data_IF_001178498735
#
_entry.id   IF_001178498735
#
_cell.length_a   1.000
_cell.length_b   1.000
_cell.length_c   1.000
_cell.angle_alpha   90.00
_cell.angle_beta   90.00
_cell.angle_gamma   90.00
#
_symmetry.space_group_name_H-M   'P 1'
#
loop_
_entity.id
_entity.type
_entity.pdbx_description
1 polymer ?
#
# COMPACT_ATOMS: atom_id res chain seq x y z
N UNK A 1 0.36 18.62 11.22
CA UNK A 1 0.12 17.56 10.81
C UNK A 1 -0.36 17.73 9.67
N UNK A 2 -0.50 16.98 8.60
CA UNK A 2 -1.17 17.27 7.48
C UNK A 2 -2.92 17.11 7.60
N UNK A 3 -3.45 18.18 7.14
CA UNK A 3 -4.73 18.47 7.51
C UNK A 3 -6.18 17.85 6.61
N UNK A 4 -6.81 16.69 6.60
CA UNK A 4 -7.73 16.20 5.36
C UNK A 4 -9.21 16.36 5.23
N UNK A 5 -9.66 16.57 3.94
CA UNK A 5 -11.30 16.33 4.28
C UNK A 5 -11.11 15.01 3.64
N UNK A 6 -12.63 14.37 4.00
CA UNK A 6 -13.16 12.77 3.25
C UNK A 6 -13.82 13.68 2.42
N UNK A 7 -13.91 13.08 0.85
CA UNK A 7 -14.64 13.33 0.21
C UNK A 7 -15.50 11.98 -0.29
N UNK A 8 -14.91 10.92 -1.01
CA UNK A 8 -15.45 10.25 -0.88
C UNK A 8 -14.96 8.59 0.00
N UNK A 9 -15.71 7.32 -0.06
CA UNK A 9 -15.15 6.37 0.67
C UNK A 9 -16.23 5.08 0.58
N UNK A 10 -14.81 3.75 0.76
CA UNK A 10 -15.97 2.49 0.63
C UNK A 10 -15.45 2.30 2.20
N UNK A 11 -16.80 1.25 2.88
CA UNK A 11 -16.37 0.94 3.86
C UNK A 11 -16.53 -0.80 4.31
N UNK A 12 -15.37 -1.52 4.58
CA UNK A 12 -15.73 -2.78 5.03
C UNK A 12 -16.31 -2.96 6.83
N UNK A 13 -17.43 -2.79 7.03
CA UNK A 13 -17.43 -2.83 8.75
C UNK A 13 -17.35 -4.36 9.06
N UNK A 14 -17.33 -5.43 8.68
CA UNK A 14 -16.89 -6.34 9.24
C UNK A 14 -15.18 -6.45 9.76
N UNK A 15 -14.48 -5.63 9.02
CA UNK A 15 -13.31 -5.32 9.04
C UNK A 15 -12.51 -4.55 9.52
N UNK A 16 -13.42 -3.32 9.69
CA UNK A 16 -13.40 -1.96 10.31
C UNK A 16 -12.24 -1.57 9.51
N UNK A 17 -12.01 -1.87 8.03
CA UNK A 17 -11.11 -0.90 6.86
C UNK A 17 -12.23 -0.22 6.00
N UNK A 18 -11.18 1.08 5.95
CA UNK A 18 -12.10 2.25 4.96
C UNK A 18 -10.31 2.83 3.66
N UNK A 19 -11.24 2.48 2.99
CA UNK A 19 -10.74 3.15 1.63
C UNK A 19 -11.17 4.28 1.36
N UNK A 20 -10.47 5.63 2.00
CA UNK A 20 -11.43 7.17 1.28
C UNK A 20 -10.36 7.43 0.12
N UNK A 21 -11.15 8.26 -0.58
CA UNK A 21 -10.62 9.82 -0.84
C UNK A 21 -10.34 10.73 0.00
N UNK A 22 -9.13 11.26 0.00
CA UNK A 22 -9.20 12.80 0.67
C UNK A 22 -8.46 13.91 0.29
N UNK A 23 -8.92 15.08 0.34
CA UNK A 23 -8.19 16.21 0.06
C UNK A 23 -7.20 16.41 0.99
N UNK A 24 -5.98 16.62 0.39
CA UNK A 24 -4.94 17.36 1.52
C UNK A 24 -4.71 18.80 1.48
N UNK A 25 -5.52 19.77 2.61
CA UNK A 25 -5.88 21.00 2.74
C UNK A 25 -4.63 21.84 2.10
N UNK A 26 -3.55 21.65 2.67
CA UNK A 26 -2.52 22.20 2.55
C UNK A 26 -1.80 22.22 1.52
N UNK A 27 -2.12 21.29 0.16
CA UNK A 27 -1.50 21.21 -1.22
C UNK A 27 -2.34 21.03 -2.46
N UNK A 28 -3.65 20.80 -2.07
CA UNK A 28 -5.08 20.67 -2.34
C UNK A 28 -4.91 19.41 -3.83
N UNK A 29 -3.87 18.36 -3.38
CA UNK A 29 -4.19 17.22 -3.79
C UNK A 29 -5.00 16.09 -3.20
N UNK A 30 -5.53 15.45 -4.11
CA UNK A 30 -6.41 14.10 -3.57
C UNK A 30 -5.13 13.09 -3.51
N UNK A 31 -5.19 12.04 -2.17
CA UNK A 31 -5.05 11.03 -2.02
C UNK A 31 -6.14 9.64 -1.68
N UNK A 32 -5.86 8.49 -1.91
CA UNK A 32 -6.56 7.51 -1.76
C UNK A 32 -5.62 6.63 -0.73
N UNK A 33 -6.66 6.77 0.68
CA UNK A 33 -6.43 6.30 2.14
C UNK A 33 -6.71 5.11 2.54
N UNK A 34 -5.83 4.26 2.91
CA UNK A 34 -6.62 3.11 3.30
C UNK A 34 -6.40 3.12 5.13
N UNK A 35 -7.12 2.82 5.87
CA UNK A 35 -7.41 3.25 7.03
C UNK A 35 -8.24 1.81 8.25
N UNK A 36 -7.65 1.21 9.09
CA UNK A 36 -8.55 0.37 9.71
C UNK A 36 -9.06 1.01 10.95
N UNK A 37 -10.02 1.41 11.71
CA UNK A 37 -10.68 1.61 12.71
C UNK A 37 -9.90 1.20 13.81
N UNK A 38 -8.94 1.15 14.83
CA UNK A 38 -8.45 0.87 16.05
C UNK A 38 -9.33 1.60 17.27
N UNK A 39 -9.00 0.84 18.36
CA UNK A 39 -9.85 1.25 19.84
C UNK A 39 -9.20 2.64 20.34
N UNK A 40 -7.81 2.94 19.98
CA UNK A 40 -7.29 3.93 20.01
C UNK A 40 -7.26 5.00 19.02
N UNK A 41 -7.52 6.34 19.28
CA UNK A 41 -8.15 7.57 18.37
C UNK A 41 -6.48 7.52 17.52
N UNK A 42 -5.28 6.73 17.17
CA UNK A 42 -4.65 6.97 16.55
C UNK A 42 -4.56 6.15 15.42
N UNK A 43 -5.46 6.35 14.59
CA UNK A 43 -6.26 5.37 13.22
C UNK A 43 -5.28 5.65 12.27
N UNK A 44 -3.82 5.41 12.31
CA UNK A 44 -3.02 4.98 11.49
C UNK A 44 -1.83 3.56 11.42
N UNK A 45 -2.10 2.84 12.70
CA UNK A 45 -0.79 2.11 12.88
C UNK A 45 -0.43 0.40 12.17
N UNK A 46 0.31 0.77 11.36
CA UNK A 46 0.20 -0.45 10.46
C UNK A 46 0.89 -1.77 11.16
N UNK A 47 1.22 -1.80 12.60
CA UNK A 47 1.23 -2.93 13.49
C UNK A 47 -0.12 -3.42 14.45
N UNK A 48 -0.14 -4.93 14.08
CA UNK A 48 -1.51 -4.95 14.78
C UNK A 48 -0.83 -4.74 16.51
N UNK A 49 0.43 -5.50 16.63
CA UNK A 49 0.89 -5.80 17.88
C UNK A 49 2.51 -5.49 17.22
N UNK A 50 3.78 -5.93 18.37
CA UNK A 50 4.98 -6.11 18.05
C UNK A 50 5.12 -7.05 17.30
N UNK A 51 5.62 -7.17 15.77
CA UNK A 51 6.04 -8.25 14.82
C UNK A 51 4.73 -8.63 13.89
N UNK A 52 3.89 -8.14 14.82
CA UNK A 52 2.66 -8.72 13.57
C UNK A 52 2.14 -7.05 12.75
N UNK A 53 2.42 -7.68 11.64
CA UNK A 53 1.94 -6.48 10.36
C UNK A 53 0.14 -6.43 9.75
N UNK A 54 -0.06 -5.45 9.87
CA UNK A 54 -1.44 -4.78 9.10
C UNK A 54 -1.71 -6.11 8.17
N UNK A 55 -2.72 -6.95 7.43
CA UNK A 55 -3.00 -7.27 6.60
C UNK A 55 -4.71 -7.59 6.62
N UNK A 56 -5.35 -7.72 5.48
CA UNK A 56 -6.49 -8.29 5.01
C UNK A 56 -7.02 -9.28 4.43
N UNK A 57 -7.75 -9.82 4.46
CA UNK A 57 -8.63 -10.72 3.51
C UNK A 57 -7.98 -10.40 1.96
N UNK A 58 -7.52 -11.03 0.85
CA UNK A 58 -7.18 -10.14 -0.10
C UNK A 58 -8.59 -9.85 -0.97
N UNK A 59 -9.15 -11.06 -0.99
CA UNK A 59 -10.37 -11.08 -1.65
C UNK A 59 -11.30 -9.79 -1.62
N UNK A 60 -11.45 -9.61 0.13
CA UNK A 60 -12.13 -8.07 0.48
C UNK A 60 -11.61 -7.38 0.05
N UNK A 61 -10.02 -7.07 0.09
CA UNK A 61 -9.15 -5.90 -0.43
C UNK A 61 -9.62 -5.64 -2.39
N UNK A 62 -9.73 -6.56 -2.93
CA UNK A 62 -10.21 -6.30 -4.46
C UNK A 62 -11.62 -6.10 -4.39
N UNK A 63 -12.49 -6.45 -3.94
CA UNK A 63 -14.06 -6.12 -3.70
C UNK A 63 -14.01 -4.42 -3.30
N UNK A 64 -13.50 -4.11 -2.18
CA UNK A 64 -13.18 -3.01 -1.85
C UNK A 64 -12.53 -1.81 -3.14
N UNK A 65 -11.46 -2.31 -3.67
CA UNK A 65 -11.24 -1.49 -4.50
C UNK A 65 -12.01 -1.47 -5.93
N UNK A 66 -12.59 -2.94 -6.60
CA UNK A 66 -13.57 -2.71 -7.66
C UNK A 66 -14.32 -1.50 -6.93
N UNK A 67 -15.03 -1.86 -5.47
CA UNK A 67 -16.29 -0.60 -5.52
C UNK A 67 -16.04 0.72 -5.95
N UNK A 68 -14.45 1.27 -4.84
CA UNK A 68 -13.64 2.22 -4.95
C UNK A 68 -13.63 2.59 -6.35
N UNK A 69 -13.51 1.45 -7.14
CA UNK A 69 -12.93 2.13 -8.50
C UNK A 69 -14.45 2.63 -9.47
N UNK A 70 -15.61 2.04 -9.11
CA UNK A 70 -17.12 2.09 -9.45
C UNK A 70 -17.50 3.32 -9.35
N UNK A 71 -17.09 4.07 -7.74
CA UNK A 71 -17.42 5.24 -7.33
C UNK A 71 -16.48 6.20 -7.32
N UNK A 72 -15.76 6.28 -8.49
CA UNK A 72 -14.84 7.06 -8.71
C UNK A 72 -13.50 7.62 -7.77
N UNK A 73 -13.26 6.86 -7.10
CA UNK A 73 -12.28 7.24 -6.38
C UNK A 73 -10.82 7.50 -6.68
N UNK A 74 -10.62 6.57 -8.14
CA UNK A 74 -9.59 6.38 -8.52
C UNK A 74 -9.62 7.68 -9.64
N UNK A 75 -10.40 8.14 -9.61
CA UNK A 75 -10.67 9.07 -11.64
C UNK A 75 -9.55 9.55 -11.73
N UNK A 76 -9.50 10.13 -12.95
CA UNK A 76 -8.38 11.06 -13.48
C UNK A 76 -8.14 12.33 -12.81
N UNK A 77 -8.88 12.92 -12.66
CA UNK A 77 -9.15 14.36 -12.33
C UNK A 77 -8.68 14.74 -10.56
N UNK A 78 -8.71 13.17 -10.01
CA UNK A 78 -7.77 13.15 -8.47
C UNK A 78 -6.61 12.96 -8.50
N UNK A 79 -6.07 12.89 -9.70
CA UNK A 79 -4.67 12.55 -9.46
C UNK A 79 -3.93 13.58 -9.47
N UNK A 80 -2.57 13.33 -8.75
CA UNK A 80 -1.61 14.23 -8.03
C UNK A 80 -1.01 14.75 -9.42
N UNK A 81 -0.53 14.13 -10.32
CA UNK A 81 0.35 14.59 -11.02
C UNK A 81 0.00 14.00 -12.58
N UNK A 82 -0.74 14.40 -13.38
CA UNK A 82 -1.80 14.01 -14.60
C UNK A 82 -0.53 14.35 -15.69
N UNK A 83 -0.21 13.13 -16.74
CA UNK A 83 0.54 12.93 -17.58
C UNK A 83 1.65 12.62 -17.39
N UNK A 84 2.12 12.08 -16.10
CA UNK A 84 3.23 11.44 -15.75
C UNK A 84 3.03 9.55 -15.59
N UNK A 85 4.00 9.05 -15.88
CA UNK A 85 3.78 7.65 -16.06
C UNK A 85 4.47 6.67 -14.40
N UNK A 86 3.78 5.82 -14.18
CA UNK A 86 4.00 5.47 -13.08
C UNK A 86 4.45 4.17 -13.66
N UNK A 87 5.83 3.31 -13.46
CA UNK A 87 6.69 2.39 -13.53
C UNK A 87 6.24 1.37 -12.61
N UNK A 88 5.11 0.13 -12.51
CA UNK A 88 5.16 -1.01 -11.71
C UNK A 88 6.53 -1.61 -11.89
N UNK A 89 6.63 -2.30 -10.77
CA UNK A 89 7.58 -3.25 -10.21
C UNK A 89 6.62 -3.98 -9.77
N UNK A 90 6.82 -5.34 -10.66
CA UNK A 90 6.15 -6.58 -10.50
C UNK A 90 6.33 -7.47 -10.39
N UNK A 91 6.81 -8.20 -9.55
CA UNK A 91 7.75 -9.30 -8.95
C UNK A 91 7.18 -10.58 -9.73
N UNK A 92 5.50 -10.90 -10.10
CA UNK A 92 5.83 -11.89 -10.98
C UNK A 92 6.02 -12.22 -12.62
N UNK A 93 6.39 -10.28 -13.32
CA UNK A 93 7.17 -9.97 -14.31
C UNK A 93 8.10 -9.89 -14.75
N UNK A 94 9.13 -9.93 -13.07
CA UNK A 94 10.58 -9.78 -12.87
C UNK A 94 10.91 -11.40 -12.97
N UNK A 95 12.53 -11.21 -13.57
CA UNK A 95 13.61 -12.59 -13.48
C UNK A 95 13.38 -12.96 -12.06
N UNK A 96 14.02 -13.72 -11.33
CA UNK A 96 13.97 -14.45 -9.98
C UNK A 96 14.76 -13.68 -8.88
N UNK A 97 15.69 -13.57 -9.97
CA UNK A 97 16.91 -12.33 -8.93
C UNK A 97 16.59 -10.85 -8.80
N UNK A 98 15.54 -10.35 -10.14
CA UNK A 98 14.87 -9.17 -9.65
C UNK A 98 13.81 -9.12 -8.66
N UNK A 99 12.70 -10.16 -9.02
CA UNK A 99 12.18 -10.46 -7.90
C UNK A 99 12.78 -10.47 -6.37
N UNK A 100 13.82 -11.47 -6.30
CA UNK A 100 13.97 -11.73 -4.64
C UNK A 100 14.73 -10.31 -4.48
N UNK A 101 15.74 -9.50 -5.73
CA UNK A 101 15.97 -8.05 -4.88
C UNK A 101 14.36 -7.33 -4.26
N UNK A 102 13.35 -6.90 -5.36
CA UNK A 102 12.10 -6.58 -4.37
C UNK A 102 11.39 -7.37 -3.63
N UNK A 103 11.59 -8.27 -3.06
CA UNK A 103 11.76 -9.36 -1.88
C UNK A 103 12.44 -8.14 -0.91
N UNK A 104 13.58 -8.66 -1.01
CA UNK A 104 14.69 -7.74 -0.30
C UNK A 104 14.25 -6.59 0.19
N UNK A 105 13.69 -5.27 -0.53
CA UNK A 105 13.18 -4.15 -0.59
C UNK A 105 11.96 -3.72 0.28
N UNK A 106 10.99 -4.80 0.40
CA UNK A 106 10.18 -4.42 0.97
C UNK A 106 9.06 -5.60 1.95
N UNK A 107 10.37 -6.50 2.21
CA UNK A 107 10.10 -7.57 3.08
C UNK A 107 11.43 -7.34 4.10
N UNK A 108 11.16 -7.64 5.82
CA UNK A 108 12.38 -7.08 6.34
C UNK A 108 12.69 -8.60 6.49
N UNK A 109 14.42 -8.03 6.38
CA UNK A 109 15.36 -9.49 6.27
C UNK A 109 15.29 -9.95 7.75
N UNK A 110 15.07 -11.36 8.48
CA UNK A 110 15.36 -11.93 9.25
C UNK A 110 13.99 -11.79 10.57
N UNK A 111 13.32 -11.26 10.36
CA UNK A 111 12.22 -10.96 11.00
C UNK A 111 10.88 -12.39 10.65
N UNK A 112 10.32 -12.15 11.57
CA UNK A 112 8.41 -12.81 11.49
C UNK A 112 7.70 -12.71 10.54
N UNK A 113 8.10 -11.62 9.42
CA UNK A 113 7.47 -10.76 7.96
C UNK A 113 8.14 -11.88 7.09
N UNK A 114 9.14 -12.63 7.24
CA UNK A 114 9.30 -13.53 6.24
C UNK A 114 8.74 -14.68 6.29
N UNK A 115 8.42 -15.32 7.42
CA UNK A 115 7.56 -16.78 7.79
C UNK A 115 6.04 -16.04 7.21
N UNK A 116 5.76 -14.90 7.98
CA UNK A 116 4.17 -14.67 8.03
C UNK A 116 4.14 -14.58 6.58
N UNK A 117 4.62 -14.69 5.55
CA UNK A 117 4.67 -14.43 3.98
C UNK A 117 4.88 -15.65 3.56
N UNK A 118 5.03 -16.67 4.10
CA UNK A 118 5.71 -17.91 3.19
C UNK A 118 5.06 -18.92 2.53
N UNK A 119 4.55 -18.46 1.31
CA UNK A 119 3.58 -18.76 0.21
C UNK A 119 4.04 -18.70 -1.21
N UNK A 120 3.89 -19.67 -1.62
CA UNK A 120 4.62 -20.49 -2.81
C UNK A 120 3.67 -19.43 -4.33
N UNK A 121 2.58 -18.02 -4.07
CA UNK A 121 2.10 -17.90 -4.98
C UNK A 121 2.69 -16.15 -4.23
N UNK A 122 3.20 -15.72 -3.70
CA UNK A 122 3.76 -14.57 -2.96
C UNK A 122 3.71 -13.39 -4.38
N UNK A 123 3.64 -12.78 -4.39
CA UNK A 123 3.45 -11.23 -5.30
C UNK A 123 3.71 -10.69 -4.41
N UNK A 124 4.44 -9.56 -5.30
CA UNK A 124 4.95 -7.89 -4.71
C UNK A 124 4.81 -7.18 -5.90
N UNK A 125 4.06 -5.91 -5.99
CA UNK A 125 3.84 -4.75 -7.17
C UNK A 125 4.03 -3.76 -6.24
N UNK A 126 5.54 -2.70 -6.74
CA UNK A 126 5.78 -2.15 -5.97
C UNK A 126 5.43 -0.50 -6.93
N UNK A 127 5.44 0.73 -6.70
CA UNK A 127 5.41 1.65 -7.09
C UNK A 127 6.22 2.67 -6.81
N UNK A 128 6.79 3.62 -7.44
CA UNK A 128 7.52 4.81 -6.82
C UNK A 128 6.56 6.10 -7.30
N UNK A 129 6.38 6.86 -6.64
CA UNK A 129 5.77 7.95 -6.88
C UNK A 129 6.66 8.79 -7.62
N UNK A 130 6.08 9.31 -8.88
CA UNK A 130 6.66 10.20 -9.71
C UNK A 130 8.22 10.99 -9.58
N UNK A 131 7.18 12.13 -9.02
CA UNK A 131 7.95 13.28 -8.52
C UNK A 131 9.51 13.37 -7.78
N UNK A 132 8.92 12.70 -6.47
CA UNK A 132 9.43 12.53 -5.37
C UNK A 132 10.55 11.44 -5.33
N UNK A 133 10.44 10.21 -6.22
CA UNK A 133 11.23 9.38 -5.76
C UNK A 133 11.48 8.36 -4.36
N UNK A 134 10.96 9.57 -3.49
CA UNK A 134 11.19 9.44 -2.01
C UNK A 134 10.38 8.45 -2.07
N UNK A 135 9.37 7.84 -2.24
CA UNK A 135 7.87 7.67 -1.37
C UNK A 135 7.85 6.02 -2.21
N UNK A 136 8.00 5.14 -1.73
CA UNK A 136 7.59 3.96 -2.56
C UNK A 136 6.13 3.00 -1.44
N UNK A 137 5.50 2.83 -3.23
CA UNK A 137 4.35 2.13 -2.42
C UNK A 137 3.77 0.66 -2.80
N UNK A 138 3.76 -0.16 -1.46
CA UNK A 138 3.48 -1.79 -2.33
C UNK A 138 2.77 -2.15 -1.51
N UNK A 139 2.20 -3.12 -2.92
CA UNK A 139 1.41 -4.05 -2.22
C UNK A 139 1.78 -5.55 -2.01
N UNK A 140 1.93 -6.56 -1.56
CA UNK A 140 1.75 -7.84 -0.97
C UNK A 140 1.00 -8.60 -0.87
N UNK A 141 0.85 -9.42 -1.56
CA UNK A 141 -0.24 -10.23 -1.41
C UNK A 141 0.04 -12.15 -1.69
N UNK A 142 -0.67 -12.59 -0.87
CA UNK A 142 -0.82 -14.15 -0.93
C UNK A 142 -2.05 -14.74 -1.38
N UNK A 143 -2.23 -14.87 -2.82
CA UNK A 143 -4.00 -15.42 -3.10
C UNK A 143 -4.47 -16.79 -2.13
N UNK A 144 -2.97 -17.87 -2.43
CA UNK A 144 -3.48 -18.97 -2.01
C UNK A 144 -4.00 -18.93 -0.40
N UNK A 145 -3.00 -17.87 0.30
CA UNK A 145 -3.59 -17.75 1.78
C UNK A 145 -4.69 -16.72 2.03
N UNK A 146 -5.00 -16.39 1.05
CA UNK A 146 -6.36 -15.17 0.64
C UNK A 146 -6.04 -14.06 2.12
N UNK A 147 -4.71 -13.49 1.63
CA UNK A 147 -3.65 -12.16 2.41
C UNK A 147 -3.28 -11.12 1.48
N UNK A 148 -3.52 -10.06 2.26
CA UNK A 148 -3.28 -8.74 1.42
C UNK A 148 -2.41 -7.84 2.40
N UNK A 149 -1.17 -7.08 2.34
CA UNK A 149 -0.79 -6.12 2.63
C UNK A 149 -0.73 -4.79 1.73
N UNK A 150 -0.93 -3.54 2.20
CA UNK A 150 -0.11 -2.07 1.50
C UNK A 150 0.84 -1.73 2.32
N UNK A 151 1.86 -1.35 1.79
CA UNK A 151 2.94 -0.49 2.41
C UNK A 151 2.86 0.44 2.04
N UNK A 152 3.57 1.23 2.69
CA UNK A 152 4.15 2.72 2.05
C UNK A 152 5.60 2.81 2.67
N UNK A 153 6.78 2.85 1.91
CA UNK A 153 7.80 3.40 2.16
C UNK A 153 8.35 4.54 2.09
N UNK A 154 9.48 5.50 2.87
CA UNK A 154 10.26 6.29 2.79
C UNK A 154 11.32 6.43 2.79
N UNK A 155 12.45 7.00 1.82
CA UNK A 155 13.50 7.59 1.80
C UNK A 155 14.16 8.96 2.73
N UNK A 156 13.16 9.33 3.30
CA UNK A 156 13.10 10.58 3.58
C UNK A 156 13.61 10.75 5.02
N UNK A 157 14.65 10.98 5.55
CA UNK A 157 15.31 10.82 6.67
C UNK A 157 15.28 11.90 7.47
N UNK A 158 14.03 12.60 7.70
CA UNK A 158 13.38 13.80 8.46
C UNK A 158 12.22 13.75 8.93
N UNK A 159 11.53 12.43 7.74
CA UNK A 159 10.24 12.01 7.82
C UNK A 159 9.89 11.14 9.33
N UNK A 160 9.17 12.16 10.29
CA UNK A 160 9.28 11.56 11.80
C UNK A 160 8.21 10.43 11.90
N UNK A 161 7.49 9.89 11.02
CA UNK A 161 6.56 9.01 11.51
C UNK A 161 6.88 7.81 11.08
N UNK A 162 8.22 7.38 10.41
CA UNK A 162 8.87 5.86 9.71
C UNK A 162 9.46 5.34 11.05
N UNK A 163 9.13 4.27 10.76
CA UNK A 163 10.10 2.98 11.29
C UNK A 163 11.88 2.66 11.48
N UNK A 164 12.16 3.32 11.96
CA UNK A 164 14.05 3.26 12.22
C UNK A 164 14.74 1.91 12.42
N UNK A 165 13.40 0.96 13.16
CA UNK A 165 13.69 -0.44 13.78
C UNK A 165 13.93 -1.03 12.51
N UNK A 166 12.98 -1.33 11.49
CA UNK A 166 12.83 -2.00 10.44
C UNK A 166 13.83 -1.02 9.02
N UNK A 167 14.60 -1.90 8.57
CA UNK A 167 16.04 -1.49 7.59
C UNK A 167 15.20 -2.61 6.69
N UNK A 168 14.87 -1.63 5.41
CA UNK A 168 15.20 -2.33 4.52
C UNK A 168 16.19 -2.40 3.04
N UNK A 169 16.24 -3.35 2.30
CA UNK A 169 17.45 -3.14 1.15
C UNK A 169 17.55 -1.42 0.70
N UNK A 170 18.35 -0.64 0.37
CA UNK A 170 18.48 0.21 -0.87
C UNK A 170 17.94 1.26 0.20
N UNK A 171 18.29 1.30 1.63
CA UNK A 171 17.79 2.50 2.42
C UNK A 171 16.24 2.72 2.51
N UNK A 172 15.15 2.08 2.20
CA UNK A 172 14.21 2.02 2.88
C UNK A 172 13.37 2.27 4.00
N UNK A 173 12.97 2.60 4.51
CA UNK A 173 12.35 2.94 5.84
C UNK A 173 11.14 2.98 6.07
N UNK A 174 10.12 1.92 6.33
CA UNK A 174 8.89 1.51 6.56
C UNK A 174 8.05 2.72 7.01
N UNK A 175 6.69 3.31 6.50
CA UNK A 175 5.67 4.15 6.97
C UNK A 175 4.87 3.43 8.24
N UNK A 176 5.01 4.17 9.34
CA UNK A 176 3.52 4.59 10.40
C UNK A 176 2.31 4.01 9.84
N UNK A 177 2.07 4.67 8.51
CA UNK A 177 0.80 5.13 8.27
C UNK A 177 0.85 3.94 7.46
N UNK A 178 -0.67 3.26 7.14
CA UNK A 178 -1.15 1.79 6.50
C UNK A 178 -0.50 2.44 4.86
N UNK A 179 -1.57 3.03 4.00
CA UNK A 179 -0.92 3.81 2.53
C UNK A 179 -1.70 4.69 2.47
N UNK A 180 -1.06 5.64 2.23
CA UNK A 180 -1.83 6.78 1.27
C UNK A 180 -1.12 7.00 -0.13
N UNK A 181 -1.99 6.97 -1.19
CA UNK A 181 -1.41 7.12 -2.73
C UNK A 181 -1.96 7.77 -3.41
N UNK A 182 -1.55 7.94 -4.87
CA UNK A 182 -2.71 8.67 -6.20
C UNK A 182 -2.79 7.52 -6.20
N UNK A 183 -4.14 7.51 -7.07
CA UNK A 183 -5.54 6.88 -7.16
C UNK A 183 -5.16 5.94 -8.57
N UNK A 184 -3.98 6.34 -9.29
CA UNK A 184 -3.33 5.54 -10.59
C UNK A 184 -2.86 4.62 -9.47
N UNK A 185 -1.81 4.83 -8.58
CA UNK A 185 -0.60 3.34 -7.51
C UNK A 185 -1.97 2.91 -7.57
N UNK A 186 -3.10 2.62 -7.05
CA UNK A 186 -4.64 1.94 -6.43
C UNK A 186 -5.16 1.37 -7.41
N UNK A 187 -5.30 1.88 -9.10
CA UNK A 187 -5.40 1.27 -10.20
C UNK A 187 -4.60 0.09 -10.46
N UNK A 188 -3.65 0.31 -11.12
CA UNK A 188 -2.44 -0.18 -11.05
C UNK A 188 -2.20 -1.61 -9.93
N UNK A 189 -2.53 -1.70 -8.55
CA UNK A 189 -2.63 -2.56 -7.70
C UNK A 189 -3.56 -3.51 -7.83
N UNK A 190 -5.24 -2.54 -8.01
CA UNK A 190 -6.36 -3.17 -8.39
C UNK A 190 -5.62 -4.34 -9.58
N UNK A 191 -6.00 -3.76 -10.39
CA UNK A 191 -5.52 -4.83 -12.30
C UNK A 191 -4.57 -6.06 -11.70
N UNK A 192 -3.39 -5.28 -10.50
CA UNK A 192 -2.63 -6.99 -10.39
C UNK A 192 -3.32 -7.70 -9.60
N UNK A 193 -3.63 -7.15 -8.64
CA UNK A 193 -4.54 -8.17 -7.65
C UNK A 193 -5.57 -8.59 -8.56
N UNK A 194 -6.51 -8.49 -9.11
CA UNK A 194 -7.25 -9.46 -10.37
C UNK A 194 -6.79 -10.47 -11.05
N UNK A 195 -5.21 -9.77 -11.58
CA UNK A 195 -4.63 -10.70 -11.68
C UNK A 195 -3.87 -12.15 -11.19
N UNK A 196 -3.59 -11.83 -9.92
CA UNK A 196 -3.32 -12.89 -9.27
C UNK A 196 -4.52 -13.81 -8.45
N UNK A 197 -6.18 -13.03 -8.81
CA UNK A 197 -6.80 -14.59 -8.56
C UNK A 197 -7.40 -14.86 -10.00
N UNK A 198 -7.11 -14.34 -11.09
CA UNK A 198 -7.02 -15.50 -11.99
C UNK A 198 -5.94 -16.54 -12.95
N UNK A 199 -5.24 -16.46 -12.18
CA UNK A 199 -3.61 -17.25 -12.33
C UNK A 199 -4.03 -18.41 -11.12
#
# INVERSE_FOLDING_TARGET
MAEYRDTSKVVNEALGVTLALKLRLDTDYHTVVWRQKRPSNTNRRFYFEQGHFWSMPADAALKMMVEAQANGLFADEYWRWPGKSIDPRDSAKMSPERAQELFRETLSRGSEDAEWWDCRDLRIVACREPWEKRWLKAMIVCPSGNRLTFRSFTRENDYENKYTTFRFSKGWMLDRSMMDADGRICQIMMERLKEAFRG
#
